data_IF_401793163148
#
_entry.id   IF_401793163148
#
_cell.length_a   1.000
_cell.length_b   1.000
_cell.length_c   1.000
_cell.angle_alpha   90.00
_cell.angle_beta   90.00
_cell.angle_gamma   90.00
#
_symmetry.space_group_name_H-M   'P 1'
#
loop_
_entity.id
_entity.type
_entity.pdbx_description
1 polymer ?
#
# COMPACT_ATOMS: atom_id res chain seq x y z
N UNK A 1 19.02 20.56 -31.26
CA UNK A 1 19.33 20.07 -30.00
C UNK A 1 18.37 21.28 -28.90
N UNK A 2 17.52 20.33 -28.65
CA UNK A 2 16.23 20.80 -27.52
C UNK A 2 16.79 20.80 -26.31
N UNK A 3 16.31 21.53 -25.65
CA UNK A 3 16.50 21.69 -24.21
C UNK A 3 16.17 20.66 -23.90
N UNK A 4 17.00 19.41 -23.18
CA UNK A 4 16.43 18.41 -22.08
C UNK A 4 15.90 19.33 -20.60
N UNK A 5 14.21 19.23 -20.82
CA UNK A 5 13.76 19.66 -19.41
C UNK A 5 14.49 18.64 -18.31
N UNK A 6 14.72 18.30 -17.47
CA UNK A 6 15.49 17.89 -16.67
C UNK A 6 15.04 18.09 -14.97
N UNK A 7 13.48 18.86 -15.36
CA UNK A 7 12.96 19.26 -14.32
C UNK A 7 11.71 17.80 -14.12
N UNK A 8 11.49 16.68 -14.37
CA UNK A 8 10.60 15.81 -13.89
C UNK A 8 11.74 14.21 -13.42
N UNK A 9 11.59 14.32 -12.63
CA UNK A 9 12.40 13.10 -11.83
C UNK A 9 11.59 11.93 -12.73
N UNK A 10 11.58 10.86 -13.02
CA UNK A 10 10.68 9.96 -13.19
C UNK A 10 10.24 8.80 -11.70
N UNK A 11 8.64 9.23 -11.79
CA UNK A 11 7.81 8.46 -10.50
C UNK A 11 8.48 7.03 -9.99
N UNK A 12 8.84 7.11 -9.11
CA UNK A 12 9.65 5.89 -7.77
C UNK A 12 8.52 5.17 -7.29
N UNK A 13 8.40 4.09 -7.91
CA UNK A 13 6.62 3.02 -7.53
C UNK A 13 8.05 1.80 -6.83
N UNK A 14 7.04 1.29 -5.34
CA UNK A 14 7.11 0.54 -4.74
C UNK A 14 6.01 -1.12 -5.12
N UNK A 15 6.37 -1.95 -6.14
CA UNK A 15 5.22 -2.93 -5.44
C UNK A 15 5.57 -3.96 -4.53
N UNK A 16 4.40 -4.28 -3.54
CA UNK A 16 4.35 -5.00 -2.92
C UNK A 16 4.12 -6.41 -3.22
N UNK A 17 5.03 -7.32 -2.50
CA UNK A 17 4.47 -8.90 -3.25
C UNK A 17 4.74 -9.79 -1.90
N UNK A 18 3.44 -10.44 -1.47
CA UNK A 18 3.39 -11.57 -0.67
C UNK A 18 4.90 -12.61 -1.21
N UNK A 19 5.68 -13.08 -0.17
CA UNK A 19 6.73 -14.15 -0.57
C UNK A 19 6.07 -15.37 -1.27
N UNK A 20 5.09 -15.51 -0.81
CA UNK A 20 4.23 -16.51 -1.57
C UNK A 20 3.01 -16.36 -2.22
N UNK A 21 2.52 -17.59 -2.71
CA UNK A 21 0.90 -17.38 -3.66
C UNK A 21 0.47 -16.23 -3.81
N UNK A 22 1.78 -15.41 -4.53
CA UNK A 22 1.74 -14.00 -5.75
C UNK A 22 0.61 -14.40 -6.76
N UNK A 23 -0.06 -13.79 -7.36
CA UNK A 23 -0.93 -13.99 -8.06
C UNK A 23 -0.10 -13.17 -9.54
N UNK A 24 0.36 -14.06 -10.35
CA UNK A 24 1.38 -13.63 -11.05
C UNK A 24 0.74 -12.20 -12.08
N UNK A 25 -0.37 -12.01 -12.60
CA UNK A 25 -1.33 -11.27 -13.31
C UNK A 25 -1.20 -9.97 -12.83
N UNK A 26 -1.33 -9.76 -11.23
CA UNK A 26 -1.14 -8.48 -10.57
C UNK A 26 0.14 -7.96 -10.80
N UNK A 27 1.33 -8.58 -10.23
CA UNK A 27 2.15 -8.11 -10.44
C UNK A 27 2.80 -7.68 -11.34
N UNK A 28 2.80 -8.57 -12.90
CA UNK A 28 3.21 -8.58 -14.10
C UNK A 28 2.51 -7.20 -14.77
N UNK A 29 1.01 -7.30 -14.62
CA UNK A 29 0.46 -6.10 -15.53
C UNK A 29 0.49 -4.87 -15.08
N UNK A 30 0.96 -4.61 -13.21
CA UNK A 30 1.02 -3.32 -12.73
C UNK A 30 2.46 -2.96 -13.17
N UNK A 31 3.27 -4.12 -13.20
CA UNK A 31 5.05 -3.83 -13.38
C UNK A 31 5.25 -3.01 -15.07
N UNK A 32 4.15 -3.97 -16.06
CA UNK A 32 4.35 -3.28 -17.29
C UNK A 32 4.00 -1.90 -17.19
N UNK A 33 2.22 -1.88 -17.11
CA UNK A 33 2.17 -0.61 -16.95
C UNK A 33 2.72 0.63 -16.93
N UNK A 34 3.71 0.24 -15.48
CA UNK A 34 4.44 1.67 -14.89
C UNK A 34 5.72 1.46 -15.68
N UNK A 35 6.20 0.18 -16.53
CA UNK A 35 7.48 0.53 -16.87
C UNK A 35 7.19 1.45 -18.14
N UNK A 36 6.09 0.63 -18.89
CA UNK A 36 5.79 1.89 -19.94
C UNK A 36 5.37 3.58 -19.49
N UNK A 37 4.99 3.68 -18.80
CA UNK A 37 4.84 5.05 -18.58
C UNK A 37 6.29 5.87 -18.19
N UNK A 38 7.13 4.92 -17.88
CA UNK A 38 8.57 5.41 -17.67
C UNK A 38 9.06 5.86 -16.05
N UNK A 39 8.60 4.99 -15.24
CA UNK A 39 8.34 4.65 -14.09
C UNK A 39 9.37 4.16 -13.13
N UNK A 40 10.29 4.64 -12.40
CA UNK A 40 11.42 3.32 -11.65
C UNK A 40 10.90 2.60 -10.51
N UNK A 41 11.07 1.18 -10.77
CA UNK A 41 10.11 -0.01 -10.17
C UNK A 41 10.92 0.06 -9.47
N UNK A 42 10.49 -0.69 -7.92
CA UNK A 42 11.01 -1.66 -7.49
C UNK A 42 9.89 -2.31 -6.78
N UNK A 43 10.59 -3.94 -6.63
CA UNK A 43 10.07 -5.19 -5.75
C UNK A 43 9.96 -5.08 -4.24
N UNK A 44 9.28 -5.60 -3.20
CA UNK A 44 9.14 -5.59 -1.65
C UNK A 44 8.48 -6.68 -1.54
N UNK A 45 9.13 -7.89 -0.83
CA UNK A 45 8.79 -8.49 0.06
C UNK A 45 9.57 -8.62 1.47
N UNK A 46 8.84 -9.40 2.07
CA UNK A 46 9.24 -9.28 3.77
C UNK A 46 10.95 -9.51 4.08
N UNK A 47 11.57 -10.49 3.94
CA UNK A 47 12.64 -10.68 3.80
C UNK A 47 13.20 -10.19 2.66
N UNK A 48 13.13 -9.50 1.31
CA UNK A 48 13.92 -9.29 0.29
C UNK A 48 13.70 -10.34 -0.42
N UNK A 49 13.10 -11.55 -0.41
CA UNK A 49 13.29 -12.89 -1.23
C UNK A 49 12.93 -12.48 -2.10
N UNK A 50 13.00 -12.91 -3.24
CA UNK A 50 12.07 -13.39 -5.27
C UNK A 50 10.64 -13.81 -4.74
N UNK A 51 9.57 -12.86 -5.04
CA UNK A 51 8.19 -13.51 -4.50
C UNK A 51 8.03 -14.46 -5.18
N UNK A 52 7.12 -15.31 -4.77
CA UNK A 52 7.15 -16.95 -5.25
C UNK A 52 5.41 -16.88 -6.05
N UNK A 53 5.35 -16.76 -6.96
CA UNK A 53 3.88 -16.74 -7.98
C UNK A 53 3.47 -18.16 -7.82
N UNK A 54 2.00 -18.51 -7.93
CA UNK A 54 1.46 -19.29 -7.60
C UNK A 54 1.74 -20.28 -8.62
N UNK A 55 2.21 -21.11 -8.57
CA UNK A 55 2.34 -22.44 -9.89
C UNK A 55 1.31 -22.73 -10.48
N UNK A 56 0.09 -22.92 -9.81
CA UNK A 56 -1.15 -23.50 -10.77
C UNK A 56 -1.41 -22.47 -11.59
N UNK A 57 -1.04 -21.18 -11.89
CA UNK A 57 -1.43 -20.28 -12.46
C UNK A 57 -0.17 -19.91 -13.83
N UNK A 58 0.66 -20.51 -13.18
CA UNK A 58 2.33 -20.39 -13.96
C UNK A 58 1.89 -21.86 -15.07
N UNK A 59 1.99 -23.55 -14.59
CA UNK A 59 2.05 -24.16 -15.55
C UNK A 59 0.61 -24.39 -15.80
N UNK A 60 0.25 -25.45 -16.97
CA UNK A 60 -0.56 -26.09 -17.85
C UNK A 60 -1.17 -26.46 -17.16
N UNK A 61 -2.44 -26.42 -16.05
CA UNK A 61 -3.02 -26.89 -15.06
C UNK A 61 -4.97 -26.61 -15.17
N UNK A 62 -5.83 -27.44 -14.78
CA UNK A 62 -7.22 -27.31 -14.83
C UNK A 62 -7.37 -25.62 -14.13
N UNK A 63 -6.86 -25.02 -13.03
CA UNK A 63 -6.74 -23.83 -12.36
C UNK A 63 -6.46 -22.84 -13.46
N UNK A 64 -5.54 -23.26 -14.08
CA UNK A 64 -5.34 -22.18 -14.93
C UNK A 64 -6.42 -21.78 -16.14
N UNK A 65 -6.98 -22.87 -16.57
CA UNK A 65 -7.83 -22.96 -17.25
C UNK A 65 -9.42 -22.21 -16.65
N UNK A 66 -9.50 -22.63 -15.92
CA UNK A 66 -10.43 -21.95 -14.79
C UNK A 66 -10.53 -20.47 -14.51
N UNK A 67 -9.02 -20.18 -14.04
CA UNK A 67 -9.38 -18.74 -14.22
C UNK A 67 -9.03 -18.28 -15.07
N UNK A 68 -8.99 -18.38 -16.29
CA UNK A 68 -8.96 -17.90 -17.89
C UNK A 68 -7.25 -17.23 -18.31
N UNK A 69 -6.31 -17.46 -17.16
CA UNK A 69 -5.23 -16.91 -17.15
C UNK A 69 -4.59 -16.98 -18.74
N UNK A 70 -4.60 -16.16 -19.81
CA UNK A 70 -3.96 -16.21 -21.00
C UNK A 70 -2.44 -16.28 -21.25
N UNK A 71 -1.90 -16.93 -22.17
CA UNK A 71 -0.59 -17.31 -22.48
C UNK A 71 -0.12 -15.93 -22.39
N UNK A 72 -0.40 -14.78 -22.98
CA UNK A 72 -0.06 -13.42 -22.42
C UNK A 72 0.19 -12.89 -21.38
N UNK A 73 -0.71 -13.29 -20.51
CA UNK A 73 -0.57 -12.74 -18.55
C UNK A 73 0.98 -13.77 -18.50
N UNK A 74 0.86 -15.08 -18.97
CA UNK A 74 2.17 -15.75 -18.40
C UNK A 74 3.43 -15.45 -18.73
N UNK A 75 3.61 -15.38 -20.16
CA UNK A 75 4.69 -14.10 -20.80
C UNK A 75 5.29 -13.17 -20.22
N UNK A 76 4.33 -12.12 -20.14
CA UNK A 76 4.18 -10.85 -19.24
C UNK A 76 4.86 -11.32 -17.51
N UNK A 77 4.67 -12.05 -17.02
CA UNK A 77 4.65 -12.56 -16.09
C UNK A 77 6.33 -12.97 -15.79
N UNK A 78 6.86 -13.95 -16.73
CA UNK A 78 8.43 -14.16 -16.97
C UNK A 78 8.94 -12.90 -17.97
N UNK A 79 8.83 -12.32 -18.28
CA UNK A 79 9.18 -10.69 -18.82
C UNK A 79 9.73 -9.97 -17.30
N UNK A 80 8.71 -9.80 -16.74
CA UNK A 80 8.92 -9.31 -15.27
C UNK A 80 9.58 -10.53 -14.54
N UNK A 81 9.48 -11.34 -14.34
CA UNK A 81 10.12 -12.65 -13.30
C UNK A 81 11.83 -12.19 -13.61
N UNK A 82 12.24 -12.24 -15.24
CA UNK A 82 13.66 -11.90 -15.65
C UNK A 82 14.16 -10.48 -15.30
N UNK A 83 13.29 -9.85 -15.10
CA UNK A 83 13.51 -8.14 -14.82
C UNK A 83 14.66 -8.09 -13.61
N UNK A 84 15.90 -6.93 -13.69
CA UNK A 84 16.76 -6.65 -12.34
C UNK A 84 15.81 -6.21 -11.14
N UNK A 85 14.86 -5.85 -11.38
CA UNK A 85 13.93 -5.37 -10.60
C UNK A 85 13.01 -5.90 -9.77
N UNK A 86 12.60 -7.40 -10.19
CA UNK A 86 11.98 -8.61 -9.53
C UNK A 86 13.15 -9.40 -9.06
N UNK A 87 14.10 -9.51 -9.56
CA UNK A 87 15.53 -10.72 -8.57
C UNK A 87 16.11 -9.45 -7.91
N UNK A 88 15.92 -8.45 -7.58
CA UNK A 88 16.85 -7.77 -6.60
C UNK A 88 15.38 -7.19 -5.78
N UNK A 89 14.21 -7.66 -5.14
CA UNK A 89 13.21 -7.44 -4.04
C UNK A 89 14.03 -6.80 -2.80
N UNK A 90 13.85 -5.53 -2.03
CA UNK A 90 13.83 -4.93 -1.14
C UNK A 90 13.13 -5.71 -0.07
N UNK A 91 13.89 -5.62 1.20
CA UNK A 91 12.90 -6.24 2.82
C UNK A 91 12.75 -5.10 3.17
N UNK A 92 10.98 -5.31 3.17
CA UNK A 92 10.39 -4.38 4.03
C UNK A 92 10.46 -4.52 5.82
N UNK A 93 11.16 -5.34 6.15
CA UNK A 93 11.38 -6.04 7.47
C UNK A 93 12.97 -5.34 8.12
N UNK A 94 13.21 -5.07 7.14
CA UNK A 94 14.75 -4.73 6.93
C UNK A 94 14.16 -2.77 8.32
N UNK A 95 15.38 -2.93 9.10
CA UNK A 95 15.01 -1.58 10.24
C UNK A 95 14.76 -0.65 8.99
N UNK A 96 15.99 -0.22 8.35
CA UNK A 96 16.34 1.02 7.81
C UNK A 96 14.91 1.25 6.81
N UNK A 97 14.15 0.63 6.33
CA UNK A 97 13.74 0.60 4.93
C UNK A 97 12.14 1.29 5.44
N UNK A 98 11.95 2.00 4.38
CA UNK A 98 10.52 3.31 4.39
C UNK A 98 10.28 3.18 3.04
N UNK A 99 8.71 3.44 3.41
CA UNK A 99 7.84 3.83 2.20
C UNK A 99 8.36 5.01 1.44
N UNK A 100 8.47 6.19 2.32
CA UNK A 100 8.74 7.65 1.89
C UNK A 100 9.01 7.89 0.80
N UNK A 101 10.18 7.10 0.54
CA UNK A 101 11.27 7.75 -0.47
C UNK A 101 10.57 7.25 -1.89
N UNK A 102 9.37 6.76 -1.55
CA UNK A 102 8.77 6.25 -3.00
C UNK A 102 7.34 7.10 -3.41
N UNK A 103 7.15 7.56 -4.64
CA UNK A 103 5.77 8.38 -5.03
C UNK A 103 4.67 8.09 -5.01
N UNK A 104 4.47 6.43 -5.20
CA UNK A 104 3.51 5.16 -5.04
C UNK A 104 4.13 4.24 -4.93
N UNK A 105 3.40 3.43 -3.88
CA UNK A 105 3.06 2.52 -2.95
C UNK A 105 1.97 1.45 -3.95
N UNK A 106 2.41 0.22 -4.34
CA UNK A 106 1.30 -0.71 -5.25
C UNK A 106 1.06 -2.10 -4.59
N UNK A 107 0.21 -2.25 -3.64
CA UNK A 107 -0.01 -3.43 -3.24
C UNK A 107 -0.46 -4.91 -4.19
N UNK A 108 0.06 -5.59 -4.23
CA UNK A 108 -0.76 -6.75 -5.31
C UNK A 108 -1.51 -7.39 -3.95
N UNK A 109 -1.94 -8.50 -5.08
CA UNK A 109 -3.20 -9.88 -4.59
C UNK A 109 -2.29 -10.87 -4.70
N UNK A 110 -3.19 -12.12 -3.89
CA UNK A 110 -2.58 -13.60 -3.92
C UNK A 110 -3.83 -14.44 -3.75
N UNK A 111 -3.67 -16.13 -4.13
CA UNK A 111 -4.29 -16.60 -3.22
C UNK A 111 -4.26 -17.41 -1.90
N UNK A 112 -5.54 -17.86 -1.62
CA UNK A 112 -5.58 -18.51 0.15
C UNK A 112 -4.77 -18.28 1.11
N UNK A 113 -4.69 -18.81 2.27
CA UNK A 113 -4.44 -18.42 3.46
C UNK A 113 -2.88 -18.29 3.41
N UNK A 114 -1.69 -18.64 2.46
CA UNK A 114 -0.39 -18.20 2.10
C UNK A 114 -0.51 -16.64 2.42
N UNK A 115 -1.12 -15.97 1.66
CA UNK A 115 -1.09 -14.53 1.93
C UNK A 115 -1.70 -13.77 2.97
N UNK A 116 -1.77 -14.36 4.65
CA UNK A 116 -1.80 -14.12 5.93
C UNK A 116 -0.74 -13.38 5.98
N UNK A 117 0.68 -13.82 5.33
CA UNK A 117 1.94 -13.04 5.96
C UNK A 117 2.07 -11.82 5.92
N UNK A 118 1.37 -11.67 4.00
CA UNK A 118 0.98 -10.48 4.06
C UNK A 118 0.47 -9.40 4.53
N UNK A 119 -0.83 -9.90 4.87
CA UNK A 119 -1.93 -9.36 5.69
C UNK A 119 -1.34 -8.95 7.07
N UNK A 120 -0.49 -9.82 8.01
CA UNK A 120 -0.64 -9.94 9.63
C UNK A 120 1.01 -9.70 9.77
N UNK A 121 1.86 -8.79 8.83
CA UNK A 121 3.20 -8.39 8.97
C UNK A 121 2.72 -7.12 9.62
N UNK A 122 3.60 -7.02 10.96
CA UNK A 122 3.69 -5.95 11.62
C UNK A 122 4.63 -5.06 11.15
N UNK A 123 5.68 -5.54 10.42
CA UNK A 123 6.48 -4.24 10.14
C UNK A 123 5.67 -3.49 9.06
N UNK A 124 5.20 -4.39 8.16
CA UNK A 124 4.05 -3.55 6.68
C UNK A 124 2.98 -2.76 7.48
N UNK A 125 2.12 -2.97 8.73
CA UNK A 125 1.43 -2.18 9.43
C UNK A 125 2.09 -0.82 9.80
N UNK A 126 2.89 -0.77 10.27
CA UNK A 126 4.06 0.53 10.87
C UNK A 126 4.24 1.42 9.90
N UNK A 127 4.61 0.34 8.60
CA UNK A 127 5.14 1.12 7.74
C UNK A 127 3.81 1.88 6.39
N UNK A 128 2.86 1.18 6.53
CA UNK A 128 1.30 1.96 5.86
C UNK A 128 1.12 2.97 6.64
N UNK A 129 1.32 2.49 8.06
CA UNK A 129 0.56 4.06 8.85
C UNK A 129 1.04 5.08 9.20
N UNK A 130 2.49 4.95 8.43
CA UNK A 130 3.13 6.15 8.09
C UNK A 130 2.73 6.79 6.88
N UNK A 131 2.71 6.05 6.14
CA UNK A 131 2.60 6.36 4.29
C UNK A 131 1.18 6.48 4.28
N UNK A 132 0.48 5.71 4.22
CA UNK A 132 -1.62 6.26 3.96
C UNK A 132 -1.71 7.45 4.64
N UNK A 133 -1.10 8.81 5.51
CA UNK A 133 -1.95 9.63 5.59
C UNK A 133 -1.05 10.83 4.92
N UNK A 134 -0.14 10.45 4.44
CA UNK A 134 0.41 11.53 3.61
C UNK A 134 -0.37 11.68 1.67
N UNK A 135 -1.06 10.07 2.33
CA UNK A 135 -2.07 10.02 0.93
C UNK A 135 -3.34 11.12 0.53
N UNK A 136 -3.66 11.89 1.92
CA UNK A 136 -4.48 12.58 2.14
C UNK A 136 -4.30 13.97 0.77
N UNK A 137 -5.63 13.76 0.41
CA UNK A 137 -6.18 14.94 -0.69
C UNK A 137 -6.20 16.70 0.01
N UNK A 138 -5.74 16.93 -0.58
CA UNK A 138 -5.96 18.84 -0.07
C UNK A 138 -7.37 19.62 -0.54
N UNK A 139 -8.28 19.06 -1.37
CA UNK A 139 -9.83 19.06 -1.45
C UNK A 139 -10.44 17.62 -2.17
N UNK A 140 -11.67 17.88 -1.63
CA UNK A 140 -12.50 17.06 -1.61
C UNK A 140 -12.91 16.93 -3.26
N UNK A 141 -12.57 15.72 -4.39
CA UNK A 141 -12.47 15.73 -5.43
C UNK A 141 -14.49 15.08 -5.54
N UNK A 142 -15.42 16.16 -5.95
CA UNK A 142 -16.65 15.78 -6.00
C UNK A 142 -16.46 15.28 -7.67
N UNK A 143 -17.14 14.20 -7.76
CA UNK A 143 -17.36 12.99 -8.80
C UNK A 143 -19.06 13.50 -9.37
N UNK A 144 -18.61 13.70 -10.96
CA UNK A 144 -19.94 13.71 -11.92
C UNK A 144 -20.00 12.23 -11.17
N UNK A 145 -21.64 11.84 -10.62
CA UNK A 145 -22.09 11.08 -10.44
C UNK A 145 -22.01 9.59 -11.51
N UNK A 146 -21.80 8.72 -10.94
CA UNK A 146 -21.52 7.70 -11.72
C UNK A 146 -23.30 7.05 -12.53
N UNK A 147 -23.52 6.42 -13.51
CA UNK A 147 -24.63 5.46 -14.17
C UNK A 147 -25.26 4.88 -12.83
N UNK A 148 -24.61 4.13 -11.95
CA UNK A 148 -25.13 3.86 -11.26
C UNK A 148 -25.60 4.36 -10.06
N UNK A 149 -25.20 5.75 -9.72
CA UNK A 149 -25.93 6.73 -9.35
C UNK A 149 -26.90 7.66 -9.51
N UNK A 150 -26.96 7.64 -10.50
CA UNK A 150 -27.91 8.28 -11.44
C UNK A 150 -29.06 7.06 -11.58
N UNK A 151 -29.27 5.93 -11.28
CA UNK A 151 -29.99 4.75 -11.58
C UNK A 151 -30.92 4.51 -9.94
N UNK A 152 -29.80 5.02 -9.15
CA UNK A 152 -30.75 5.09 -7.44
C UNK A 152 -31.27 6.83 -7.72
N UNK A 153 -31.31 7.55 -8.18
CA UNK A 153 -31.64 9.02 -7.97
C UNK A 153 -33.07 9.05 -9.30
N UNK A 154 -33.29 7.92 -10.19
CA UNK A 154 -34.49 8.04 -10.85
C UNK A 154 -35.63 7.15 -10.27
N UNK A 155 -35.52 6.76 -8.88
CA UNK A 155 -37.34 6.58 -7.75
C UNK A 155 -37.68 8.55 -7.92
N UNK A 156 -36.68 9.11 -7.88
CA UNK A 156 -37.71 10.56 -7.87
C UNK A 156 -37.81 11.40 -9.09
N UNK A 157 -39.02 12.04 -9.53
CA UNK A 157 -39.03 12.60 -10.54
C UNK A 157 -38.68 14.13 -10.61
N UNK A 158 -38.42 14.32 -12.27
CA UNK A 158 -38.68 15.22 -12.96
C UNK A 158 -37.45 16.69 -13.14
N UNK A 159 -37.07 17.06 -14.39
CA UNK A 159 -36.55 17.98 -15.04
C UNK A 159 -35.47 18.38 -15.40
N UNK A 160 -34.90 18.67 -16.30
CA UNK A 160 -33.37 19.65 -17.16
C UNK A 160 -32.67 20.35 -16.22
N UNK A 161 -31.38 21.36 -16.46
CA UNK A 161 -30.73 20.99 -17.82
C UNK A 161 -29.44 21.47 -17.34
N UNK A 162 -28.38 21.17 -18.13
CA UNK A 162 -26.97 22.26 -18.24
C UNK A 162 -26.68 22.89 -17.43
N UNK A 163 -25.19 22.93 -16.80
CA UNK A 163 -24.10 23.69 -16.70
C UNK A 163 -22.99 23.13 -15.82
N UNK A 164 -21.98 23.30 -15.62
CA UNK A 164 -20.58 22.75 -14.79
C UNK A 164 -20.74 23.57 -13.64
N UNK A 165 -20.58 23.31 -13.04
CA UNK A 165 -20.22 23.87 -11.24
C UNK A 165 -18.65 24.43 -11.21
N UNK A 166 -18.32 25.92 -11.37
CA UNK A 166 -17.25 26.59 -10.65
C UNK A 166 -17.91 26.75 -9.13
N UNK A 167 -16.65 26.19 -8.68
CA UNK A 167 -15.81 27.26 -7.34
C UNK A 167 -16.22 26.10 -6.12
N UNK A 168 -14.57 26.24 -5.50
CA UNK A 168 -14.55 25.47 -3.83
C UNK A 168 -14.35 27.31 -3.27
N UNK A 169 -15.23 27.19 -1.65
CA UNK A 169 -15.18 28.37 -0.97
C UNK A 169 -13.89 28.40 -0.21
N UNK A 170 -13.47 29.34 0.35
CA UNK A 170 -11.79 29.27 1.22
C UNK A 170 -12.07 28.75 2.72
N UNK A 171 -12.75 28.51 3.25
CA UNK A 171 -12.99 28.12 4.71
C UNK A 171 -12.64 26.72 5.39
N UNK A 172 -11.87 26.03 4.34
CA UNK A 172 -11.00 24.91 4.88
C UNK A 172 -9.50 24.99 4.52
N UNK A 173 -9.08 25.80 4.50
CA UNK A 173 -7.30 25.74 4.26
C UNK A 173 -6.71 25.95 5.39
N UNK A 174 -6.59 26.16 6.47
CA UNK A 174 -5.61 26.13 7.40
C UNK A 174 -5.94 25.02 8.54
N UNK A 175 -5.90 23.88 8.41
CA UNK A 175 -5.51 22.91 8.64
C UNK A 175 -4.44 21.70 7.69
N UNK A 176 -4.33 22.44 6.50
CA UNK A 176 -3.64 21.27 5.33
C UNK A 176 -2.83 22.07 4.58
N UNK A 177 -2.44 23.03 5.36
CA UNK A 177 -1.32 24.00 4.79
C UNK A 177 0.03 23.64 5.19
N UNK A 178 0.07 23.01 6.21
CA UNK A 178 1.10 22.76 6.87
C UNK A 178 1.63 21.32 6.97
N UNK A 179 1.40 20.59 5.64
CA UNK A 179 2.19 19.41 5.10
C UNK A 179 3.01 19.67 4.32
N UNK A 180 4.53 19.68 4.43
CA UNK A 180 5.16 20.04 3.49
C UNK A 180 5.63 18.49 3.32
N UNK A 181 5.16 17.86 2.16
CA UNK A 181 6.22 16.70 1.67
C UNK A 181 5.43 16.19 -0.27
N UNK A 182 6.00 15.67 -0.82
CA UNK A 182 6.00 15.15 -2.27
C UNK A 182 4.37 14.17 -1.88
N UNK A 183 3.49 14.31 -2.27
CA UNK A 183 2.09 13.52 -1.96
C UNK A 183 2.23 12.62 -2.51
N UNK A 184 2.11 11.75 -1.99
CA UNK A 184 2.34 10.15 -1.75
C UNK A 184 0.76 9.39 -2.63
N UNK A 185 1.15 8.26 -3.67
CA UNK A 185 -0.19 7.94 -3.70
C UNK A 185 0.16 6.21 -3.65
N UNK A 186 -1.16 5.76 -3.19
CA UNK A 186 -1.58 4.19 -3.01
C UNK A 186 -2.12 3.61 -3.25
N UNK A 187 -1.90 2.76 -4.47
CA UNK A 187 -3.01 1.20 -5.39
C UNK A 187 -3.16 0.23 -4.39
N UNK A 188 -4.09 -0.49 -3.95
CA UNK A 188 -3.97 -2.15 -3.72
C UNK A 188 -5.19 -2.20 -4.45
N UNK A 189 -4.79 -3.58 -4.55
CA UNK A 189 -5.99 -5.13 -5.04
C UNK A 189 -6.19 -6.16 -4.14
N UNK A 190 -7.74 -6.45 -4.22
CA UNK A 190 -8.40 -7.98 -3.48
C UNK A 190 -8.12 -7.64 -2.46
N UNK A 191 -6.80 -9.16 -1.54
CA UNK A 191 -6.92 -9.04 -0.59
C UNK A 191 -5.32 -8.61 0.01
N UNK A 192 -4.50 -7.68 -0.74
CA UNK A 192 -4.00 -6.53 -0.33
C UNK A 192 -4.21 -5.28 0.61
N UNK A 193 -5.76 -4.99 -0.14
CA UNK A 193 -6.58 -4.22 0.80
C UNK A 193 -6.37 -4.42 2.04
N UNK A 194 -6.81 -5.65 3.05
CA UNK A 194 -6.60 -6.15 4.52
C UNK A 194 -5.69 -5.43 4.59
N UNK A 195 -4.56 -5.50 4.27
CA UNK A 195 -3.41 -5.33 5.08
C UNK A 195 -3.77 -3.82 5.87
N UNK A 196 -4.49 -3.02 4.38
CA UNK A 196 -4.77 -1.77 5.18
C UNK A 196 -5.86 -1.59 6.44
N UNK A 197 -6.77 -2.40 5.75
CA UNK A 197 -7.83 -2.59 7.07
C UNK A 197 -7.50 -3.30 8.61
N UNK A 198 -6.23 -3.96 8.60
CA UNK A 198 -5.31 -4.32 9.92
C UNK A 198 -4.32 -3.31 10.36
N UNK A 199 -3.55 -2.74 9.50
CA UNK A 199 -3.17 -1.33 9.65
C UNK A 199 -3.44 0.07 10.70
N UNK A 200 -2.74 0.24 11.75
CA UNK A 200 -3.88 0.68 13.04
C UNK A 200 -3.03 2.33 12.76
N UNK A 201 -3.64 3.34 12.75
CA UNK A 201 -3.32 4.87 13.42
C UNK A 201 -3.76 5.34 14.57
N UNK A 202 -3.37 5.93 15.12
CA UNK A 202 -4.03 7.13 16.61
C UNK A 202 -4.47 8.12 15.81
N UNK A 203 -5.89 8.34 15.87
CA UNK A 203 -6.75 9.56 15.43
C UNK A 203 -5.55 10.80 15.94
N UNK A 204 -5.21 11.66 15.42
CA UNK A 204 -5.07 13.06 16.07
C UNK A 204 -3.86 13.02 16.82
N UNK A 205 -2.89 12.33 16.02
CA UNK A 205 -1.11 13.02 16.23
C UNK A 205 -1.00 14.47 16.50
N UNK A 206 -0.95 14.78 17.85
CA UNK A 206 -0.52 16.01 17.66
C UNK A 206 0.64 16.70 16.83
N UNK A 207 0.54 17.97 16.52
CA UNK A 207 1.71 18.31 15.33
C UNK A 207 3.39 18.24 16.06
N UNK A 208 3.12 18.29 17.23
CA UNK A 208 4.68 17.52 17.86
C UNK A 208 5.25 15.92 17.78
N UNK A 209 4.36 15.08 17.78
CA UNK A 209 4.52 13.52 17.81
C UNK A 209 4.37 13.86 16.30
N UNK A 210 3.69 14.58 15.21
CA UNK A 210 3.81 14.31 13.94
C UNK A 210 5.57 15.14 13.38
N UNK A 211 5.68 16.18 13.95
CA UNK A 211 7.22 16.82 13.56
C UNK A 211 8.06 15.92 14.18
N UNK A 212 7.86 14.64 15.73
CA UNK A 212 9.09 14.25 16.43
C UNK A 212 9.38 12.84 15.59
N UNK A 213 8.16 12.44 14.75
CA UNK A 213 8.24 11.33 13.66
C UNK A 213 8.97 11.66 12.37
N UNK A 214 8.61 12.76 12.11
CA UNK A 214 9.42 13.80 11.00
C UNK A 214 11.04 14.39 11.34
N UNK A 215 10.88 14.53 12.50
CA UNK A 215 12.79 15.01 12.48
C UNK A 215 13.20 13.62 13.31
N UNK A 216 12.95 12.34 13.22
CA UNK A 216 13.34 11.25 13.36
C UNK A 216 13.51 10.66 12.52
N UNK A 217 12.69 11.15 11.32
CA UNK A 217 13.00 9.88 10.08
C UNK A 217 14.09 11.32 9.59
N UNK A 218 14.35 12.37 9.85
CA UNK A 218 15.25 13.12 8.68
C UNK A 218 16.45 12.99 9.32
N UNK A 219 16.71 12.80 10.91
CA UNK A 219 17.85 12.31 11.54
C UNK A 219 18.42 11.06 11.38
N UNK A 220 17.61 9.92 11.31
CA UNK A 220 17.54 8.87 10.56
C UNK A 220 18.38 8.88 9.42
N UNK A 221 18.10 9.75 8.47
CA UNK A 221 18.18 9.81 6.75
C UNK A 221 19.70 10.30 6.60
N UNK A 222 19.97 11.40 7.79
CA UNK A 222 20.82 12.31 7.79
C UNK A 222 22.49 11.59 8.41
N UNK A 223 21.85 10.63 9.17
CA UNK A 223 22.64 9.48 9.77
C UNK A 223 23.19 8.36 9.03
N UNK A 224 21.94 8.20 8.43
CA UNK A 224 22.73 6.79 6.91
C UNK A 224 23.36 7.82 5.76
N UNK A 225 22.83 8.84 5.59
CA UNK A 225 24.18 9.62 4.80
C UNK A 225 25.69 9.74 5.05
N UNK A 226 25.73 10.53 6.75
CA UNK A 226 26.76 10.64 7.06
C UNK A 226 27.54 8.79 7.37
N UNK A 227 26.86 7.69 7.44
CA UNK A 227 27.75 6.42 7.49
C UNK A 227 27.47 5.75 5.87
N UNK A 228 27.02 6.52 4.93
CA UNK A 228 27.21 6.25 3.19
C UNK A 228 28.96 6.88 3.02
N UNK A 229 29.07 7.73 3.57
CA UNK A 229 30.13 8.75 3.08
C UNK A 229 31.01 8.04 4.07
N UNK A 230 31.28 7.73 5.21
CA UNK A 230 32.38 7.17 6.06
C UNK A 230 32.30 5.69 5.58
N UNK A 231 31.36 5.08 4.88
CA UNK A 231 31.74 3.61 4.44
C UNK A 231 32.46 3.62 2.93
N UNK A 232 32.15 5.07 2.10
CA UNK A 232 32.86 5.15 1.50
C UNK A 232 34.53 5.53 0.98
N UNK A 233 34.55 6.57 1.90
CA UNK A 233 35.82 7.08 2.97
C UNK A 233 36.41 5.95 3.12
N UNK A 234 35.75 5.09 4.24
CA UNK A 234 36.69 3.88 4.45
C UNK A 234 37.09 2.76 2.93
N UNK A 235 35.83 2.20 2.08
CA UNK A 235 36.43 1.89 1.41
C UNK A 235 37.65 2.44 0.35
N UNK A 236 37.63 3.37 0.12
CA UNK A 236 38.71 4.61 -0.34
C UNK A 236 40.19 4.37 0.67
N UNK A 237 40.17 4.37 1.33
CA UNK A 237 40.89 4.09 2.44
C UNK A 237 41.50 2.78 2.75
N UNK A 238 40.83 1.59 2.42
CA UNK A 238 40.81 0.42 2.35
C UNK A 238 41.63 -0.02 1.06
N UNK A 239 41.35 0.52 -0.26
CA UNK A 239 41.94 0.25 -1.76
C UNK A 239 43.28 1.06 -1.49
N UNK A 240 43.23 2.05 -0.57
CA UNK A 240 44.90 2.56 -0.55
C UNK A 240 45.62 1.99 0.20
N UNK A 241 45.19 1.24 1.14
CA UNK A 241 45.80 0.40 2.33
C UNK A 241 46.18 -1.38 1.95
N UNK A 242 45.34 -1.48 0.88
CA UNK A 242 45.29 -2.99 0.46
C UNK A 242 46.09 -3.29 -0.84
N UNK A 243 47.04 -2.31 -0.96
CA UNK A 243 48.46 -2.55 -1.66
C UNK A 243 49.45 -2.00 -0.68
N UNK A 244 49.24 -2.36 0.91
CA UNK A 244 50.06 -2.03 1.82
C UNK A 244 50.24 -3.85 2.72
N UNK A 245 49.59 -4.30 2.94
CA UNK A 245 49.44 -5.39 4.13
C UNK A 245 48.57 -6.96 3.69
N UNK A 246 49.48 -7.47 3.13
CA UNK A 246 49.59 -9.24 2.85
C UNK A 246 50.23 -9.68 3.86
N UNK A 247 49.91 -9.44 5.03
CA UNK A 247 50.78 -10.23 6.67
C UNK A 247 50.06 -10.07 7.51
N UNK A 248 50.20 -11.64 8.28
CA UNK A 248 49.44 -12.06 9.51
C UNK A 248 48.30 -12.40 9.65
N UNK A 249 48.14 -13.66 10.01
CA UNK A 249 47.07 -14.25 10.34
C UNK A 249 47.12 -14.44 12.62
N UNK A 250 46.10 -14.99 12.65
CA UNK A 250 45.70 -15.72 13.60
C UNK A 250 45.06 -15.35 14.91
N UNK A 251 44.43 -15.93 15.57
CA UNK A 251 43.61 -16.60 16.87
C UNK A 251 42.51 -15.88 17.61
N UNK A 252 41.65 -16.75 17.96
CA UNK A 252 40.65 -16.40 18.65
C UNK A 252 40.76 -17.21 20.08
N UNK A 253 40.31 -16.73 21.05
CA UNK A 253 39.47 -17.87 22.26
C UNK A 253 38.10 -17.92 23.08
N UNK A 254 37.24 -18.93 22.92
CA UNK A 254 35.96 -18.75 23.10
C UNK A 254 36.01 -18.09 25.35
N UNK A 255 35.50 -18.30 26.18
CA UNK A 255 34.76 -18.50 27.13
C UNK A 255 33.67 -17.75 27.76
N UNK A 256 32.82 -17.48 28.85
CA UNK A 256 31.77 -18.40 29.07
C UNK A 256 30.98 -17.78 30.18
N UNK A 257 29.83 -18.59 30.34
CA UNK A 257 28.42 -18.11 31.15
C UNK A 257 28.49 -17.71 32.55
N UNK A 258 27.53 -16.86 32.62
CA UNK A 258 26.16 -17.40 33.90
C UNK A 258 24.92 -16.53 34.09
N UNK A 259 23.84 -16.20 33.36
CA UNK A 259 23.05 -17.19 34.68
C UNK A 259 22.60 -15.68 35.95
N UNK A 260 21.23 -15.13 36.15
CA UNK A 260 20.34 -15.85 37.08
C UNK A 260 18.88 -15.03 36.61
N UNK A 261 17.79 -16.22 37.39
CA UNK A 261 16.54 -16.07 37.58
C UNK A 261 15.30 -14.77 37.56
N UNK A 262 14.44 -14.75 37.04
CA UNK A 262 12.94 -15.23 37.59
C UNK A 262 12.43 -13.85 37.69
N UNK A 263 10.47 -13.53 37.65
CA UNK A 263 9.94 -15.02 38.18
C UNK A 263 8.59 -13.74 37.73
N UNK A 264 7.62 -14.71 37.32
CA UNK A 264 6.26 -14.79 37.80
C UNK A 264 4.96 -13.36 36.99
N UNK A 265 4.08 -14.10 36.24
CA UNK A 265 2.63 -14.06 36.46
C UNK A 265 1.95 -13.53 37.09
N UNK A 266 0.71 -12.24 37.54
CA UNK A 266 -0.38 -12.99 37.68
C UNK A 266 -1.28 -12.35 37.12
N UNK A 267 -2.28 -13.09 36.19
CA UNK A 267 -3.44 -12.67 35.84
C UNK A 267 -4.81 -12.41 36.21
N UNK A 268 -5.81 -10.97 36.25
CA UNK A 268 -7.42 -11.13 36.59
C UNK A 268 -8.13 -10.38 35.85
N UNK A 269 -9.11 -10.98 34.99
CA UNK A 269 -10.28 -10.67 34.61
C UNK A 269 -11.50 -10.46 36.15
N UNK A 270 -12.19 -9.58 35.85
CA UNK A 270 -12.80 -8.57 35.23
C UNK A 270 -13.91 -8.08 35.67
N UNK A 271 -14.85 -6.94 34.63
CA UNK A 271 -16.31 -7.06 35.35
C UNK A 271 -16.68 -6.19 34.22
N UNK A 272 -17.58 -6.10 33.55
CA UNK A 272 -18.61 -5.10 32.28
C UNK A 272 -19.85 -4.41 33.32
N UNK A 273 -19.99 -3.03 33.46
CA UNK A 273 -21.42 -2.06 33.75
C UNK A 273 -21.91 -1.78 32.63
N UNK A 274 -22.46 -1.70 32.06
CA UNK A 274 -22.85 -0.22 31.04
C UNK A 274 -23.50 0.72 31.65
N UNK A 275 -23.59 1.53 30.90
CA UNK A 275 -24.09 3.16 30.61
C UNK A 275 -23.98 4.05 29.57
N UNK A 276 -25.07 4.70 29.45
CA UNK A 276 -25.25 5.58 28.14
C UNK A 276 -24.11 6.71 28.51
N UNK A 277 -23.76 7.52 27.55
CA UNK A 277 -23.57 8.90 26.83
C UNK A 277 -23.73 10.51 27.94
N UNK A 278 -22.31 10.30 27.91
CA UNK A 278 -21.56 11.40 27.74
C UNK A 278 -19.86 11.87 27.71
N UNK A 279 -19.43 12.32 26.79
CA UNK A 279 -18.26 12.30 26.08
C UNK A 279 -17.34 12.77 27.46
N UNK A 280 -16.68 11.77 28.38
CA UNK A 280 -15.36 12.35 28.77
C UNK A 280 -13.67 13.41 27.90
N UNK A 281 -13.87 13.63 28.25
CA UNK A 281 -11.81 14.50 27.82
C UNK A 281 -10.71 13.77 28.14
N UNK A 282 -11.32 12.31 28.63
CA UNK A 282 -10.06 11.50 29.11
C UNK A 282 -9.79 10.34 28.19
N UNK A 283 -10.81 10.13 27.43
CA UNK A 283 -11.00 8.93 26.32
C UNK A 283 -9.82 8.81 25.91
N UNK A 284 -8.52 8.24 25.83
CA UNK A 284 -7.05 7.52 25.06
C UNK A 284 -7.89 7.56 23.66
N UNK A 285 -7.07 7.89 22.38
CA UNK A 285 -7.41 7.95 21.35
C UNK A 285 -7.43 6.38 20.88
N UNK A 286 -8.51 6.67 20.05
CA UNK A 286 -9.21 5.49 19.75
C UNK A 286 -8.11 5.22 18.80
N UNK A 287 -7.72 3.84 18.43
CA UNK A 287 -6.43 2.97 17.53
C UNK A 287 -7.78 2.81 16.28
N UNK A 288 -7.77 3.29 15.59
CA UNK A 288 -8.46 2.87 14.18
C UNK A 288 -7.71 1.98 12.75
N UNK A 289 -8.29 1.89 12.12
CA UNK A 289 -7.70 0.95 10.70
C UNK A 289 -7.41 2.63 9.94
N UNK A 290 -6.12 2.16 9.20
CA UNK A 290 -6.04 4.09 7.89
C UNK A 290 -6.79 3.57 7.06
N UNK A 291 -8.12 2.85 6.99
CA UNK A 291 -9.06 2.31 5.51
C UNK A 291 -10.14 3.22 7.08
N UNK A 292 -10.38 3.75 7.65
CA UNK A 292 -11.32 4.14 8.68
C UNK A 292 -11.87 6.32 8.36
N UNK A 293 -13.01 5.63 7.46
CA UNK A 293 -13.28 7.18 7.01
C UNK A 293 -12.77 7.38 5.92
N UNK A 294 -12.41 6.57 4.98
CA UNK A 294 -12.08 6.26 3.51
C UNK A 294 -12.68 5.21 2.99
N UNK A 295 -13.15 5.63 1.81
CA UNK A 295 -13.82 5.01 1.02
C UNK A 295 -13.07 4.22 -0.22
N UNK A 296 -13.63 3.10 0.05
CA UNK A 296 -12.90 1.45 -1.01
C UNK A 296 -13.67 0.44 -1.91
N UNK A 297 -12.81 -0.26 -2.45
CA UNK A 297 -13.76 -1.20 -2.60
C UNK A 297 -12.62 -2.61 -2.87
N UNK A 298 -12.94 -3.90 -2.56
CA UNK A 298 -12.42 -5.26 -2.73
C UNK A 298 -13.15 -6.06 -3.39
N UNK A 299 -12.32 -7.36 -3.06
CA UNK A 299 -13.45 -8.54 -3.37
C UNK A 299 -14.69 -8.76 -2.54
N UNK A 300 -16.06 -9.02 -3.28
CA UNK A 300 -17.04 -8.75 -3.12
C UNK A 300 -17.33 -10.70 -2.62
N UNK A 301 -17.67 -10.26 -1.21
CA UNK A 301 -18.47 -11.64 -0.55
C UNK A 301 -18.94 -12.59 -1.55
N UNK A 302 -20.00 -12.17 -2.53
CA UNK A 302 -20.34 -12.68 -3.51
C UNK A 302 -19.32 -13.76 -4.31
N UNK A 303 -18.51 -12.73 -4.83
CA UNK A 303 -17.54 -12.79 -5.96
C UNK A 303 -16.44 -14.39 -4.68
N UNK A 304 -16.39 -13.99 -3.50
CA UNK A 304 -15.49 -14.83 -2.90
C UNK A 304 -15.45 -16.07 -2.71
N UNK A 305 -17.46 -16.27 -1.92
CA UNK A 305 -17.62 -17.01 -2.25
C UNK A 305 -18.43 -17.84 -3.07
N UNK A 306 -18.38 -17.37 -4.83
CA UNK A 306 -18.38 -18.08 -5.53
C UNK A 306 -16.54 -18.93 -5.86
N UNK A 307 -16.12 -17.97 -5.92
CA UNK A 307 -14.38 -19.05 -6.09
C UNK A 307 -14.64 -19.91 -4.93
N UNK A 308 -14.59 -19.85 -3.83
CA UNK A 308 -14.45 -21.20 -2.84
C UNK A 308 -15.06 -22.17 -3.35
N UNK A 309 -16.91 -22.24 -3.99
CA UNK A 309 -17.68 -23.06 -4.10
C UNK A 309 -17.01 -23.81 -5.58
N UNK A 310 -16.59 -23.35 -6.10
CA UNK A 310 -15.74 -23.34 -7.71
C UNK A 310 -14.85 -24.60 -7.42
N UNK A 311 -13.24 -23.85 -6.41
CA UNK A 311 -12.23 -24.91 -5.84
C UNK A 311 -12.88 -25.65 -5.25
N UNK A 312 -13.40 -26.06 -4.36
CA UNK A 312 -13.93 -26.95 -3.57
C UNK A 312 -14.44 -28.20 -4.57
N UNK A 313 -15.55 -27.86 -5.84
CA UNK A 313 -16.14 -28.47 -6.61
C UNK A 313 -15.02 -29.13 -7.26
N UNK A 314 -13.51 -28.75 -7.67
CA UNK A 314 -12.57 -29.03 -8.11
C UNK A 314 -11.61 -29.54 -7.35
N UNK A 315 -11.88 -29.83 -5.93
CA UNK A 315 -10.89 -30.82 -4.93
C UNK A 315 -9.86 -29.34 -4.72
N UNK A 316 -9.66 -28.22 -5.01
CA UNK A 316 -8.69 -27.36 -4.78
C UNK A 316 -8.53 -27.17 -3.09
N UNK A 317 -9.93 -27.41 -2.45
CA UNK A 317 -10.59 -27.02 -0.84
C UNK A 317 -10.00 -25.76 -0.38
N UNK A 318 -10.26 -25.01 -0.28
CA UNK A 318 -10.12 -23.64 0.70
C UNK A 318 -8.75 -22.61 0.18
N UNK A 319 -9.16 -22.44 -1.39
CA UNK A 319 -8.60 -21.26 -1.88
C UNK A 319 -8.29 -19.82 -1.71
N UNK A 320 -9.75 -19.56 -1.61
CA UNK A 320 -10.22 -17.85 -1.77
C UNK A 320 -10.41 -17.76 -0.38
N UNK A 321 -10.56 -18.27 0.82
CA UNK A 321 -11.49 -17.56 2.25
C UNK A 321 -9.30 -17.64 2.92
N UNK A 322 -9.32 -16.10 3.45
CA UNK A 322 -8.22 -16.01 3.96
C UNK A 322 -8.26 -16.49 5.72
N UNK A 323 -9.73 -16.19 6.23
CA UNK A 323 -9.99 -16.19 7.43
C UNK A 323 -11.35 -16.76 7.17
N UNK A 324 -12.33 -16.47 8.61
CA UNK A 324 -13.67 -16.92 9.15
C UNK A 324 -14.29 -15.94 8.10
N UNK A 325 -14.44 -14.46 8.69
CA UNK A 325 -15.06 -13.47 7.79
C UNK A 325 -14.45 -13.50 5.75
N UNK A 326 -15.49 -12.92 5.80
CA UNK A 326 -15.16 -12.71 4.32
C UNK A 326 -13.95 -11.33 3.96
N UNK A 327 -13.61 -11.67 3.01
CA UNK A 327 -12.46 -10.09 2.97
C UNK A 327 -13.28 -8.97 3.02
N UNK A 328 -14.43 -8.53 2.27
CA UNK A 328 -15.64 -7.52 2.54
C UNK A 328 -15.86 -7.22 3.93
N UNK A 329 -16.42 -8.32 4.51
CA UNK A 329 -16.66 -8.13 5.81
C UNK A 329 -15.78 -7.38 6.71
N UNK A 330 -14.39 -7.93 6.64
CA UNK A 330 -13.20 -7.43 7.45
C UNK A 330 -13.21 -5.55 7.02
N UNK A 331 -12.96 -5.95 5.69
CA UNK A 331 -12.88 -4.35 5.24
C UNK A 331 -14.33 -3.11 5.59
N UNK A 332 -15.21 -3.40 5.00
CA UNK A 332 -16.28 -3.28 5.78
C UNK A 332 -16.49 -2.66 7.56
N UNK A 333 -15.86 -3.58 7.92
CA UNK A 333 -15.86 -3.23 9.71
C UNK A 333 -14.79 -2.33 9.82
N UNK A 334 -13.58 -2.64 9.42
CA UNK A 334 -12.67 -0.78 8.84
C UNK A 334 -12.95 0.01 8.52
N UNK A 335 -14.43 0.28 7.64
CA UNK A 335 -14.43 2.01 7.14
C UNK A 335 -15.03 2.61 8.29
N UNK A 336 -15.77 1.81 9.73
CA UNK A 336 -16.45 2.40 10.84
C UNK A 336 -17.59 3.00 10.01
N UNK A 337 -18.09 3.24 8.87
CA UNK A 337 -19.40 3.48 8.23
C UNK A 337 -19.24 2.76 6.63
N UNK A 338 -20.53 1.37 6.56
CA UNK A 338 -20.35 0.64 5.23
C UNK A 338 -21.06 1.77 4.29
N UNK A 339 -21.47 2.81 3.90
CA UNK A 339 -21.40 3.64 3.40
C UNK A 339 -20.63 4.07 2.03
N UNK A 340 -19.51 3.99 3.08
CA UNK A 340 -17.66 4.17 2.32
C UNK A 340 -17.63 2.93 1.20
N UNK A 341 -18.15 1.68 1.50
CA UNK A 341 -17.50 0.64 0.54
C UNK A 341 -18.70 0.47 -0.44
N UNK A 342 -17.67 0.37 -1.85
CA UNK A 342 -18.43 0.38 -3.05
C UNK A 342 -17.99 -0.96 -3.66
N UNK A 343 -19.12 -1.76 -3.67
CA UNK A 343 -19.13 -3.40 -3.86
C UNK A 343 -18.50 -3.34 -5.79
N UNK A 344 -18.70 -2.45 -6.59
CA UNK A 344 -18.95 -2.45 -8.11
C UNK A 344 -20.07 -3.26 -8.22
N UNK A 345 -20.14 -3.15 -9.99
CA UNK A 345 -21.04 -3.88 -10.47
C UNK A 345 -21.36 -5.28 -10.45
N UNK A 346 -22.62 -5.94 -9.92
CA UNK A 346 -23.06 -7.68 -9.80
C UNK A 346 -22.05 -8.08 -10.74
N UNK A 347 -20.94 -7.97 -11.53
CA UNK A 347 -20.36 -8.69 -12.55
C UNK A 347 -19.07 -8.79 -12.98
N UNK A 348 -18.16 -9.26 -13.53
CA UNK A 348 -17.29 -9.85 -13.82
C UNK A 348 -16.41 -8.33 -14.58
N UNK A 349 -17.22 -7.08 -15.34
CA UNK A 349 -16.41 -6.11 -15.72
C UNK A 349 -15.36 -5.59 -14.74
N UNK A 350 -14.48 -4.64 -14.73
CA UNK A 350 -13.27 -4.03 -14.63
C UNK A 350 -14.01 -2.84 -13.79
N UNK A 351 -13.71 -2.94 -12.56
CA UNK A 351 -14.21 -1.88 -11.81
C UNK A 351 -12.92 -1.58 -10.47
N UNK A 352 -12.68 -0.21 -10.42
CA UNK A 352 -11.64 0.57 -9.19
C UNK A 352 -12.62 1.40 -8.78
N UNK A 353 -12.41 1.75 -7.50
CA UNK A 353 -12.74 2.84 -6.76
C UNK A 353 -11.53 3.84 -6.69
N UNK A 354 -11.57 5.22 -6.59
CA UNK A 354 -10.79 6.29 -6.23
C UNK A 354 -11.21 6.95 -5.21
N UNK A 355 -10.35 6.76 -3.79
CA UNK A 355 -11.25 7.61 -2.79
C UNK A 355 -11.37 9.10 -3.10
N UNK A 356 -12.27 9.70 -2.38
CA UNK A 356 -12.35 11.47 -2.73
C UNK A 356 -11.02 12.18 -1.66
N UNK A 357 -10.93 11.33 -0.48
CA UNK A 357 -10.47 11.47 0.44
C UNK A 357 -8.88 11.86 0.24
N UNK A 358 -8.52 10.84 -0.31
CA UNK A 358 -7.36 10.47 -0.20
C UNK A 358 -6.79 9.87 -1.70
N UNK A 359 -5.42 10.15 -2.58
CA UNK A 359 -4.53 9.72 -3.47
C UNK A 359 -4.71 7.75 -3.41
N UNK A 360 -5.77 7.29 -2.81
CA UNK A 360 -5.86 6.07 -2.46
C UNK A 360 -6.52 5.29 -4.07
N UNK A 361 -6.30 4.32 -4.40
CA UNK A 361 -6.98 3.49 -5.43
C UNK A 361 -6.78 2.52 -4.75
N UNK A 362 -8.18 1.45 -5.72
CA UNK A 362 -8.59 0.28 -4.74
C UNK A 362 -9.22 -0.61 -5.66
N UNK A 363 -8.77 -2.05 -6.34
CA UNK A 363 -9.35 -2.75 -7.02
C UNK A 363 -9.96 -3.72 -6.35
N UNK A 364 -10.92 -4.93 -7.19
CA UNK A 364 -11.51 -6.12 -6.49
C UNK A 364 -10.65 -7.32 -6.22
N UNK A 365 -10.02 -7.69 -6.95
CA UNK A 365 -9.72 -8.78 -7.85
C UNK A 365 -9.06 -9.07 -9.03
N UNK A 366 -8.07 -10.05 -9.38
CA UNK A 366 -7.12 -9.87 -10.50
C UNK A 366 -7.17 -8.87 -11.74
N UNK A 367 -8.54 -9.19 -12.31
CA UNK A 367 -8.80 -8.51 -13.70
C UNK A 367 -9.22 -6.95 -13.52
N UNK A 368 -8.94 -6.15 -12.70
CA UNK A 368 -9.07 -5.05 -11.89
C UNK A 368 -7.15 -4.28 -12.21
N UNK A 369 -6.51 -4.76 -12.12
CA UNK A 369 -5.12 -5.09 -11.85
C UNK A 369 -4.52 -3.35 -13.07
N UNK A 370 -4.80 -3.99 -14.54
CA UNK A 370 -4.66 -2.99 -15.25
C UNK A 370 -5.19 -1.45 -15.05
N UNK A 371 -6.40 -1.63 -14.68
CA UNK A 371 -6.87 -0.19 -14.56
C UNK A 371 -6.75 0.33 -13.32
N UNK A 372 -6.23 -0.56 -12.30
CA UNK A 372 -6.27 0.77 -10.90
C UNK A 372 -4.47 0.99 -11.48
N UNK A 373 -3.83 0.38 -12.06
CA UNK A 373 -2.52 0.68 -12.05
C UNK A 373 -2.34 2.24 -13.01
N UNK A 374 -3.19 2.08 -14.24
CA UNK A 374 -3.48 3.33 -14.39
C UNK A 374 -4.35 4.62 -14.48
N UNK A 375 -5.15 3.94 -13.17
CA UNK A 375 -5.52 5.10 -12.36
C UNK A 375 -4.25 5.53 -11.52
N UNK A 376 -3.37 4.78 -10.99
CA UNK A 376 -2.04 5.14 -10.17
C UNK A 376 -1.43 6.20 -10.61
N UNK A 377 -1.15 5.67 -12.08
CA UNK A 377 -0.51 6.46 -13.04
C UNK A 377 -1.06 8.05 -13.12
N UNK A 378 -2.72 8.34 -13.42
CA UNK A 378 -3.39 9.21 -13.17
C UNK A 378 -3.35 10.09 -11.76
N UNK A 379 -3.42 9.54 -10.95
CA UNK A 379 -2.58 10.02 -9.18
C UNK A 379 -1.92 10.87 -8.79
N UNK A 380 -0.94 10.36 -9.75
CA UNK A 380 0.62 10.48 -9.26
C UNK A 380 0.91 12.57 -10.33
N UNK A 381 0.18 11.81 -11.45
CA UNK A 381 0.34 12.89 -11.97
C UNK A 381 -0.70 14.69 -11.67
N UNK A 382 -2.29 13.85 -10.59
CA UNK A 382 -2.89 14.71 -9.79
C UNK A 382 -1.86 15.42 -8.81
N UNK A 383 -1.22 14.38 -8.17
CA UNK A 383 -0.90 14.81 -6.66
C UNK A 383 0.67 15.40 -6.79
N UNK A 384 1.16 15.55 -7.80
CA UNK A 384 2.48 16.24 -8.57
C UNK A 384 1.92 17.59 -8.41
N UNK A 385 0.90 17.73 -9.27
CA UNK A 385 0.32 18.86 -9.78
C UNK A 385 -0.26 19.86 -8.45
N UNK A 386 -0.77 18.90 -7.88
CA UNK A 386 -1.21 19.61 -6.20
C UNK A 386 -0.38 20.19 -5.38
N UNK A 387 1.07 19.36 -5.92
CA UNK A 387 2.37 20.03 -5.18
C UNK A 387 2.91 21.06 -5.82
N UNK A 388 3.04 21.19 -6.87
CA UNK A 388 3.67 22.02 -7.45
C UNK A 388 2.77 23.70 -7.74
N UNK A 389 1.33 23.64 -7.52
CA UNK A 389 0.75 24.48 -7.30
C UNK A 389 1.03 25.38 -5.81
N UNK A 390 1.80 24.71 -4.63
CA UNK A 390 2.01 25.11 -3.52
C UNK A 390 3.31 25.99 -3.47
N UNK A 391 4.26 25.04 -4.34
CA UNK A 391 5.61 26.08 -4.31
C UNK A 391 5.72 27.14 -5.12
N UNK A 392 4.87 27.82 -6.22
CA UNK A 392 4.62 28.94 -6.61
C UNK A 392 3.51 30.06 -5.80
N UNK A 393 3.18 29.48 -4.96
CA UNK A 393 2.10 30.55 -4.11
C UNK A 393 2.76 31.10 -3.01
N UNK A 394 3.94 30.56 -2.81
CA UNK A 394 5.27 31.12 -1.79
C UNK A 394 6.58 32.13 -2.23
N UNK A 395 6.53 32.42 -2.99
CA UNK A 395 7.19 33.32 -4.00
C UNK A 395 6.57 34.79 -4.18
N UNK A 396 5.65 34.91 -3.72
CA UNK A 396 5.16 36.38 -3.99
C UNK A 396 4.37 36.92 -2.52
N UNK A 397 4.96 37.43 -1.76
CA UNK A 397 4.84 38.50 -0.88
C UNK A 397 6.21 39.78 -0.80
#
# INVERSE_FOLDING_TARGET
>A
MFPQDDSFTPPRILILCPDKALDPYTASESWFTFKEAGCVIEFATENGDIPKADQRLLERSAFRDLMNASADAVEKFFAMAGSDEYLNPRAWSAPDFTLLQYDAVYMTTGFDTRLRQFVESESLHRLLAAYFPLTKRRQLVQRSATISDKLKRRSMMVHEEHGLPSVITEKHKDGLDNLEGPRKVLGAIGKGIMALSKSMVVDDLTPEERSSAERECMSRTEAAEEARKKEQDEKLHRRTSSIGMSRFKAATPKLQRSATTGSFFKSTKGKETSHKGSRDPDTAPALRSVLHGVETTTVPAWLENLGTTVSAIHGFKNMFRTYNKSTQEQVVDALGDPTLYHAGPPNRKTFTHTARTHHYISGRYPPDTRASSMHVLEEIVIARKEWGKSAVAQDIV
#
